data_IF_775760238482
#
_entry.id   IF_775760238482
#
_cell.length_a   1.000
_cell.length_b   1.000
_cell.length_c   1.000
_cell.angle_alpha   90.00
_cell.angle_beta   90.00
_cell.angle_gamma   90.00
#
_symmetry.space_group_name_H-M   'P 1'
#
loop_
_entity.id
_entity.type
_entity.pdbx_description
1 polymer ?
#
# COMPACT_ATOMS: atom_id res chain seq x y z
N UNK A 1 -47.07 -2.61 -63.72
CA UNK A 1 -46.37 -1.75 -62.67
C UNK A 1 -45.88 -1.70 -61.43
N UNK A 2 -45.14 -2.74 -61.00
CA UNK A 2 -44.94 -3.54 -59.86
C UNK A 2 -43.42 -2.37 -59.23
N UNK A 3 -44.40 -1.92 -57.74
CA UNK A 3 -43.44 -0.87 -56.88
C UNK A 3 -42.55 -2.01 -55.62
N UNK A 4 -41.46 -2.01 -56.16
CA UNK A 4 -40.49 -3.02 -54.79
C UNK A 4 -40.14 -1.93 -53.67
N UNK A 5 -40.70 -2.40 -52.53
CA UNK A 5 -40.53 -1.62 -51.43
C UNK A 5 -39.17 -2.18 -51.11
N UNK A 6 -37.57 -1.67 -51.04
CA UNK A 6 -36.96 -1.89 -50.47
C UNK A 6 -37.22 -1.76 -48.86
N UNK A 7 -36.53 -2.73 -47.87
CA UNK A 7 -37.02 -2.82 -46.69
C UNK A 7 -34.83 -2.32 -46.30
N UNK A 8 -34.92 -1.04 -45.55
CA UNK A 8 -33.44 -0.63 -44.77
C UNK A 8 -33.38 -1.49 -43.40
N UNK A 9 -32.71 -2.91 -43.47
CA UNK A 9 -32.72 -3.14 -41.98
C UNK A 9 -31.15 -2.37 -41.45
N UNK A 10 -31.63 -1.39 -40.35
CA UNK A 10 -30.50 -1.16 -39.44
C UNK A 10 -30.29 -2.20 -38.44
N UNK A 11 -28.84 -2.48 -39.40
CA UNK A 11 -27.93 -3.43 -38.41
C UNK A 11 -27.62 -2.50 -36.76
N UNK A 12 -27.68 -2.42 -36.07
CA UNK A 12 -27.36 -2.23 -34.48
C UNK A 12 -26.25 -3.17 -33.82
N UNK A 13 -24.89 -2.30 -34.67
CA UNK A 13 -23.57 -2.58 -34.11
C UNK A 13 -23.69 -2.61 -32.43
N UNK A 14 -23.59 -3.03 -31.48
CA UNK A 14 -23.79 -3.28 -30.39
C UNK A 14 -21.64 -3.09 -30.34
N UNK A 15 -21.42 -2.19 -30.10
CA UNK A 15 -19.95 -2.29 -29.54
C UNK A 15 -19.82 -2.56 -28.00
N UNK A 16 -18.91 -3.29 -28.19
CA UNK A 16 -17.92 -3.84 -26.73
C UNK A 16 -17.45 -2.53 -25.75
N UNK A 17 -18.52 -2.72 -24.77
CA UNK A 17 -18.19 -1.53 -23.91
C UNK A 17 -16.58 -2.19 -23.58
N UNK A 18 -15.32 -1.51 -24.55
CA UNK A 18 -13.96 -1.96 -23.95
C UNK A 18 -13.80 -1.38 -22.34
N UNK A 19 -13.21 -2.90 -21.72
CA UNK A 19 -13.08 -2.63 -20.78
C UNK A 19 -11.71 -1.47 -20.58
N UNK A 20 -11.79 -0.58 -20.00
CA UNK A 20 -10.71 0.89 -20.15
C UNK A 20 -9.67 -0.06 -20.25
N UNK A 21 -8.79 0.63 -21.47
CA UNK A 21 -7.35 -0.33 -21.89
C UNK A 21 -6.37 0.62 -20.69
N UNK A 22 -6.47 -0.44 -19.48
CA UNK A 22 -5.47 -0.39 -18.53
C UNK A 22 -3.92 -0.40 -19.03
N UNK A 23 -3.24 -1.54 -19.83
CA UNK A 23 -2.15 -1.18 -20.46
C UNK A 23 -1.86 0.05 -21.19
N UNK A 24 -2.84 0.52 -21.84
CA UNK A 24 -2.35 1.60 -23.05
C UNK A 24 -2.28 3.03 -21.88
N UNK A 25 -3.72 3.01 -20.59
CA UNK A 25 -3.24 4.19 -19.43
C UNK A 25 -1.92 4.14 -18.93
N UNK A 26 -1.97 2.60 -18.71
CA UNK A 26 -0.16 2.69 -17.72
C UNK A 26 0.78 2.93 -18.91
N UNK A 27 0.84 2.74 -20.07
CA UNK A 27 2.29 3.23 -20.79
C UNK A 27 2.11 4.87 -20.98
N UNK A 28 0.75 5.36 -21.26
CA UNK A 28 0.87 6.88 -21.25
C UNK A 28 0.88 7.46 -20.03
N UNK A 29 0.50 7.07 -19.07
CA UNK A 29 0.83 7.62 -18.00
C UNK A 29 2.06 7.36 -16.40
N UNK A 30 2.15 5.92 -16.78
CA UNK A 30 2.35 5.75 -15.58
C UNK A 30 3.92 4.88 -15.66
N UNK A 31 4.03 4.60 -16.94
CA UNK A 31 5.39 4.07 -17.19
C UNK A 31 6.83 4.65 -16.97
N UNK A 32 6.53 5.93 -17.60
CA UNK A 32 7.80 6.49 -17.12
C UNK A 32 8.62 6.97 -16.23
N UNK A 33 7.57 6.50 -14.75
CA UNK A 33 8.34 6.58 -13.41
C UNK A 33 8.48 5.10 -12.84
N UNK A 34 7.55 4.44 -13.25
CA UNK A 34 7.57 3.12 -12.62
C UNK A 34 7.93 1.61 -13.32
N UNK A 35 8.49 1.37 -14.73
CA UNK A 35 9.16 0.25 -15.08
C UNK A 35 10.58 0.32 -14.69
N UNK A 36 11.47 1.30 -14.76
CA UNK A 36 12.98 1.42 -13.97
C UNK A 36 12.32 1.53 -12.32
N UNK A 37 11.31 2.07 -12.17
CA UNK A 37 11.04 2.70 -10.17
C UNK A 37 12.61 3.60 -10.28
N UNK A 38 12.47 4.22 -9.19
CA UNK A 38 13.48 5.27 -8.06
C UNK A 38 13.21 5.99 -7.24
N UNK A 39 14.37 5.41 -6.14
CA UNK A 39 14.15 5.99 -4.96
C UNK A 39 12.85 5.62 -4.10
N UNK A 40 11.76 6.67 -4.19
CA UNK A 40 10.66 6.20 -3.53
C UNK A 40 9.95 5.63 -4.46
N UNK A 41 9.90 5.73 -5.55
CA UNK A 41 9.06 5.27 -6.69
C UNK A 41 9.01 3.69 -7.07
N UNK A 42 7.90 3.29 -6.32
CA UNK A 42 7.91 1.46 -6.51
C UNK A 42 8.05 0.72 -8.13
N UNK A 43 8.98 -0.29 -8.22
CA UNK A 43 9.05 -0.48 -9.69
C UNK A 43 8.47 -1.45 -10.11
N UNK A 44 7.85 -1.39 -11.44
CA UNK A 44 6.10 -1.78 -11.80
C UNK A 44 6.13 -3.68 -11.62
N UNK A 45 7.21 -4.51 -11.29
CA UNK A 45 7.08 -5.97 -10.43
C UNK A 45 6.46 -5.89 -9.25
N UNK A 46 7.01 -4.45 -7.99
CA UNK A 46 6.60 -4.40 -6.90
C UNK A 46 4.85 -3.81 -6.89
N UNK A 47 4.49 -2.89 -8.37
CA UNK A 47 2.84 -3.02 -7.91
C UNK A 47 2.48 -4.21 -8.36
N UNK A 48 2.75 -5.07 -9.08
CA UNK A 48 2.01 -6.09 -9.27
C UNK A 48 1.68 -7.43 -8.28
N UNK A 49 2.49 -7.21 -7.11
CA UNK A 49 2.60 -7.68 -5.81
C UNK A 49 1.46 -7.11 -4.95
N UNK A 50 1.15 -5.63 -5.23
CA UNK A 50 -0.20 -5.56 -4.40
C UNK A 50 -1.63 -5.88 -4.83
N UNK A 51 -2.31 -5.31 -3.90
CA UNK A 51 -3.73 -5.38 -4.54
C UNK A 51 -4.26 -4.47 -4.97
N UNK A 52 -4.77 -4.53 -6.16
CA UNK A 52 -5.84 -3.70 -7.04
C UNK A 52 -6.30 -2.68 -6.22
N UNK A 53 -7.11 -2.59 -5.21
CA UNK A 53 -7.44 -1.89 -4.34
C UNK A 53 -6.69 -0.95 -3.62
N UNK A 54 -5.52 -1.18 -3.07
CA UNK A 54 -4.46 -0.59 -2.69
C UNK A 54 -3.81 0.55 -3.77
N UNK A 55 -3.89 0.04 -5.04
CA UNK A 55 -3.29 0.89 -5.94
C UNK A 55 -4.67 1.90 -6.36
N UNK A 56 -5.51 1.51 -6.43
CA UNK A 56 -6.90 2.57 -6.56
C UNK A 56 -6.87 3.69 -5.05
N UNK A 57 -6.38 3.43 -4.04
CA UNK A 57 -6.44 3.96 -3.08
C UNK A 57 -5.42 5.14 -3.03
N UNK A 58 -4.30 4.47 -3.43
CA UNK A 58 -3.07 5.28 -3.85
C UNK A 58 -3.28 6.29 -4.89
N UNK A 59 -4.14 6.06 -6.01
CA UNK A 59 -4.19 7.29 -7.01
C UNK A 59 -5.95 7.83 -6.27
N UNK A 60 -6.32 7.53 -5.52
CA UNK A 60 -7.46 8.22 -5.57
C UNK A 60 -7.15 9.35 -4.24
N UNK A 61 -6.81 8.60 -2.98
CA UNK A 61 -6.18 9.69 -1.79
C UNK A 61 -4.90 8.78 -1.03
N UNK A 62 -4.02 8.34 -1.92
CA UNK A 62 -2.64 8.19 -1.11
C UNK A 62 -1.27 9.17 -2.29
N UNK A 63 -0.15 8.19 -2.13
CA UNK A 63 0.90 8.95 -2.48
C UNK A 63 0.64 9.94 -3.98
N UNK A 64 -0.03 8.69 -4.69
CA UNK A 64 0.11 9.21 -6.29
C UNK A 64 -1.07 9.92 -6.31
N UNK A 65 -2.32 10.56 -5.37
CA UNK A 65 -3.33 11.21 -5.71
C UNK A 65 -3.08 12.32 -6.52
N UNK A 66 -1.89 13.18 -7.29
CA UNK A 66 -1.93 14.12 -7.83
C UNK A 66 -1.77 13.34 -9.80
N UNK A 67 -1.13 12.56 -9.31
CA UNK A 67 -1.06 11.87 -10.91
C UNK A 67 -2.65 10.58 -11.02
N UNK A 68 -3.47 10.61 -9.83
CA UNK A 68 -4.50 10.08 -9.99
C UNK A 68 -5.79 11.13 -10.53
N UNK A 69 -5.40 12.53 -10.05
CA UNK A 69 -6.45 13.52 -10.35
C UNK A 69 -7.19 13.61 -11.79
N UNK A 70 -6.00 13.27 -12.44
CA UNK A 70 -6.43 13.49 -14.22
C UNK A 70 -6.94 12.16 -14.39
N UNK A 71 -7.03 11.10 -14.18
CA UNK A 71 -7.83 10.00 -14.25
C UNK A 71 -9.40 9.81 -13.57
N UNK A 72 -9.98 9.25 -14.72
CA UNK A 72 -11.54 8.32 -14.52
C UNK A 72 -10.94 7.58 -13.01
N UNK A 73 -12.28 7.48 -12.44
CA UNK A 73 -12.20 6.64 -11.59
C UNK A 73 -12.26 5.38 -12.28
N UNK A 74 -12.82 4.70 -13.20
CA UNK A 74 -12.81 3.74 -14.02
C UNK A 74 -11.32 3.28 -14.65
N UNK A 75 -10.93 4.58 -15.14
CA UNK A 75 -8.98 4.52 -15.98
C UNK A 75 -8.29 3.89 -14.48
N UNK A 76 -8.54 4.86 -13.01
CA UNK A 76 -7.77 4.21 -11.89
C UNK A 76 -8.01 2.76 -11.38
N UNK A 77 -9.37 2.27 -11.60
CA UNK A 77 -9.52 0.96 -11.40
C UNK A 77 -9.03 0.16 -12.80
N UNK A 78 -9.11 0.62 -14.00
CA UNK A 78 -8.44 -0.19 -15.05
C UNK A 78 -6.81 -0.55 -15.20
N UNK A 79 -6.28 0.62 -14.53
CA UNK A 79 -4.96 0.43 -14.40
C UNK A 79 -4.58 -0.29 -13.20
N UNK A 80 -5.16 -0.38 -12.19
CA UNK A 80 -5.04 -0.86 -11.11
C UNK A 80 -5.15 -2.72 -11.37
N UNK A 81 -5.82 -3.24 -11.71
CA UNK A 81 -6.32 -4.91 -12.53
C UNK A 81 -5.15 -5.14 -13.45
N UNK A 82 -4.63 -4.06 -14.48
CA UNK A 82 -3.56 -4.29 -15.06
C UNK A 82 -2.31 -4.61 -14.26
N UNK A 83 -2.44 -3.83 -14.03
CA UNK A 83 -0.87 -3.78 -13.15
C UNK A 83 -0.90 -5.14 -12.01
N UNK A 84 -2.07 -5.39 -11.62
CA UNK A 84 -1.94 -6.01 -10.52
C UNK A 84 -2.25 -8.06 -11.44
N UNK A 85 -2.85 -7.59 -12.95
CA UNK A 85 -3.18 -8.51 -13.34
C UNK A 85 -4.54 -9.76 -12.36
N UNK A 86 -5.14 -8.79 -11.34
CA UNK A 86 -6.15 -8.92 -10.36
C UNK A 86 -7.43 -8.42 -10.45
N UNK A 87 -8.42 -9.02 -10.39
CA UNK A 87 -9.59 -8.58 -10.51
C UNK A 87 -9.98 -7.60 -8.61
N UNK A 88 -10.77 -6.60 -8.92
CA UNK A 88 -11.44 -5.85 -7.79
C UNK A 88 -12.13 -6.85 -7.29
N UNK A 89 -11.99 -6.35 -6.03
CA UNK A 89 -13.15 -7.02 -4.97
C UNK A 89 -12.93 -8.71 -4.52
N UNK A 90 -11.70 -9.36 -4.86
CA UNK A 90 -11.40 -10.27 -4.53
C UNK A 90 -10.11 -10.60 -3.59
N UNK A 91 -9.88 -9.32 -3.12
CA UNK A 91 -9.40 -9.77 -2.03
C UNK A 91 -9.85 -8.89 -0.31
N UNK A 92 -9.79 -10.33 0.50
CA UNK A 92 -10.55 -9.83 1.83
C UNK A 92 -10.38 -8.14 2.64
N UNK A 93 -10.94 -7.78 2.64
CA UNK A 93 -11.27 -6.43 3.69
C UNK A 93 -10.20 -6.94 4.85
N UNK A 94 -9.02 -6.20 4.50
CA UNK A 94 -8.05 -6.10 5.83
C UNK A 94 -8.38 -6.18 6.81
N UNK A 95 -7.84 -7.39 7.65
CA UNK A 95 -8.40 -7.56 8.78
C UNK A 95 -7.21 -7.11 9.96
N UNK A 96 -8.19 -5.70 10.18
CA UNK A 96 -7.36 -4.89 11.12
C UNK A 96 -6.60 -4.72 12.20
N UNK A 97 -5.44 -5.13 12.31
CA UNK A 97 -4.90 -5.38 13.49
C UNK A 97 -5.57 -5.60 14.89
N UNK A 98 -5.78 -5.98 16.18
CA UNK A 98 -6.68 -5.66 17.01
C UNK A 98 -5.78 -4.74 17.77
N UNK A 99 -7.33 -3.76 17.64
CA UNK A 99 -7.12 -2.48 18.72
C UNK A 99 -6.85 -3.46 20.02
N UNK A 100 -5.86 -2.19 21.18
CA UNK A 100 -5.84 -2.49 22.25
C UNK A 100 -7.21 -2.09 23.22
N UNK A 101 -7.87 -3.23 23.53
CA UNK A 101 -9.18 -3.15 24.34
C UNK A 101 -8.70 -2.12 25.83
N UNK A 102 -7.55 -1.98 26.36
CA UNK A 102 -7.31 -1.75 27.83
C UNK A 102 -6.70 -0.33 27.79
N UNK A 103 -6.74 0.60 28.13
CA UNK A 103 -5.94 2.14 28.44
C UNK A 103 -4.62 1.53 28.49
N UNK A 104 -3.48 2.58 27.89
CA UNK A 104 -2.28 2.04 28.21
C UNK A 104 -1.56 2.53 29.87
N UNK A 105 -1.19 1.56 30.70
CA UNK A 105 -0.37 1.93 31.69
C UNK A 105 0.46 3.12 31.50
N UNK A 106 0.67 3.78 32.59
CA UNK A 106 1.50 5.53 32.07
C UNK A 106 2.72 4.69 32.19
N UNK A 107 2.88 5.90 30.79
CA UNK A 107 4.40 5.26 30.49
C UNK A 107 5.20 5.44 31.68
N UNK A 108 6.02 4.50 32.18
CA UNK A 108 7.01 4.26 32.88
C UNK A 108 8.18 5.22 32.66
N UNK A 109 8.38 6.60 33.58
CA UNK A 109 9.05 7.36 33.26
C UNK A 109 10.68 6.97 33.48
N UNK A 110 11.12 5.35 33.63
CA UNK A 110 12.23 4.98 33.31
C UNK A 110 12.72 5.14 32.06
N UNK A 111 13.20 6.13 31.16
CA UNK A 111 13.47 6.01 29.42
C UNK A 111 14.74 5.47 29.52
N UNK A 112 15.66 4.49 30.56
CA UNK A 112 16.77 3.95 30.17
C UNK A 112 16.55 2.80 29.91
N UNK A 113 17.50 2.95 28.27
CA UNK A 113 17.23 1.27 28.02
C UNK A 113 16.41 1.19 26.82
N UNK A 114 15.36 2.02 26.83
CA UNK A 114 14.03 1.80 26.36
C UNK A 114 14.04 2.13 24.91
N UNK A 115 13.66 1.90 23.53
CA UNK A 115 13.49 2.36 22.15
C UNK A 115 11.94 3.06 21.91
N UNK A 116 11.85 3.69 22.63
CA UNK A 116 10.55 4.75 22.67
C UNK A 116 10.17 5.30 21.29
N UNK A 117 11.17 5.43 20.05
CA UNK A 117 10.85 6.46 18.56
C UNK A 117 11.64 5.90 18.16
N UNK A 118 12.04 7.17 17.04
CA UNK A 118 12.94 6.75 15.66
C UNK A 118 14.94 6.57 16.10
N UNK A 119 15.12 6.76 17.49
CA UNK A 119 15.97 6.36 18.11
C UNK A 119 15.71 6.42 19.64
N UNK A 120 16.71 5.76 20.70
CA UNK A 120 16.44 6.08 22.11
C UNK A 120 16.92 7.40 22.38
N UNK A 121 17.67 8.47 21.69
CA UNK A 121 18.47 9.60 21.91
C UNK A 121 17.81 10.59 20.87
N UNK A 122 17.89 11.72 21.21
CA UNK A 122 17.43 12.80 20.27
C UNK A 122 18.56 13.39 19.19
N UNK A 123 19.64 12.78 19.22
CA UNK A 123 21.17 12.79 18.47
C UNK A 123 20.68 12.04 17.39
N UNK A 124 19.50 10.88 17.28
CA UNK A 124 19.16 10.24 16.19
C UNK A 124 20.37 9.27 15.85
N UNK A 125 21.52 8.90 16.85
CA UNK A 125 22.45 7.91 16.65
C UNK A 125 21.97 6.71 16.20
N UNK A 126 20.76 5.94 16.33
CA UNK A 126 20.16 4.79 16.68
C UNK A 126 21.18 3.34 16.97
N UNK A 127 21.71 4.21 18.04
CA UNK A 127 22.49 2.97 19.14
C UNK A 127 21.76 2.90 20.48
N UNK A 128 22.25 1.30 20.62
CA UNK A 128 21.63 0.85 22.01
C UNK A 128 22.82 0.45 22.76
N UNK A 129 23.37 1.19 24.04
CA UNK A 129 24.33 1.09 24.25
C UNK A 129 24.53 0.37 25.28
N UNK A 130 22.91 -0.10 25.65
CA UNK A 130 22.96 -1.42 26.59
C UNK A 130 22.09 -2.74 25.89
N UNK A 131 22.47 -2.81 24.50
CA UNK A 131 21.47 -4.13 23.78
C UNK A 131 20.85 -5.47 24.86
N UNK A 132 21.46 -5.89 26.10
CA UNK A 132 21.25 -7.33 26.63
C UNK A 132 21.38 -8.21 25.95
N UNK A 133 22.13 -8.00 24.46
CA UNK A 133 22.59 -9.35 24.40
C UNK A 133 23.56 -9.23 23.83
N UNK A 134 24.77 -10.36 23.69
CA UNK A 134 26.21 -10.34 23.38
C UNK A 134 26.25 -10.92 21.72
N UNK A 135 27.14 -10.84 20.90
CA UNK A 135 27.67 -11.29 19.37
C UNK A 135 27.46 -12.73 19.63
N UNK A 136 27.95 -13.05 20.82
CA UNK A 136 27.35 -14.40 20.84
C UNK A 136 26.35 -15.91 20.64
N UNK A 137 25.10 -14.78 20.99
CA UNK A 137 23.90 -14.98 21.45
C UNK A 137 23.03 -14.81 19.80
N UNK A 138 23.69 -13.78 18.62
CA UNK A 138 22.90 -13.72 17.25
C UNK A 138 22.64 -14.70 16.67
N UNK A 139 23.90 -15.90 16.58
CA UNK A 139 23.42 -17.05 16.03
C UNK A 139 22.46 -18.12 16.78
N UNK A 140 21.72 -17.58 17.77
CA UNK A 140 21.27 -18.71 18.73
C UNK A 140 19.60 -18.01 18.45
N UNK A 141 19.20 -16.74 18.18
CA UNK A 141 18.22 -16.16 17.74
C UNK A 141 16.92 -16.49 17.04
N UNK A 142 15.70 -17.08 17.98
CA UNK A 142 14.65 -17.48 17.21
C UNK A 142 13.58 -16.53 17.02
N UNK A 143 12.76 -16.40 15.80
CA UNK A 143 11.65 -15.86 15.58
C UNK A 143 11.13 -16.17 16.96
N UNK A 144 10.70 -14.89 17.65
CA UNK A 144 9.31 -15.12 18.71
C UNK A 144 7.99 -15.07 18.10
N UNK A 145 7.64 -13.86 16.86
CA UNK A 145 6.57 -13.29 16.21
C UNK A 145 6.79 -12.59 15.12
N UNK A 146 5.99 -12.94 14.49
CA UNK A 146 5.44 -11.75 13.21
C UNK A 146 4.44 -11.09 12.88
N UNK A 147 3.91 -10.14 12.41
CA UNK A 147 2.99 -9.65 12.22
C UNK A 147 2.58 -8.59 10.94
N UNK A 148 1.59 -8.60 10.17
CA UNK A 148 1.52 -8.82 9.00
C UNK A 148 1.00 -7.13 8.78
N UNK A 149 1.25 -5.97 8.20
CA UNK A 149 1.22 -4.90 7.51
C UNK A 149 -0.05 -4.90 6.77
N UNK A 150 -1.72 -5.79 6.82
CA UNK A 150 -2.41 -6.07 5.11
C UNK A 150 -2.42 -4.77 4.33
N UNK A 151 -1.98 -5.31 3.38
CA UNK A 151 -2.69 -4.48 1.88
C UNK A 151 -0.94 -3.54 1.86
N UNK A 152 -0.12 -3.77 2.69
CA UNK A 152 1.41 -2.83 2.64
C UNK A 152 2.33 -3.77 2.02
N UNK A 153 3.16 -3.58 1.25
CA UNK A 153 4.21 -4.24 0.67
C UNK A 153 5.34 -3.89 1.06
N UNK A 154 5.54 -3.12 2.11
CA UNK A 154 6.80 -2.28 2.69
C UNK A 154 6.43 -1.59 3.87
N UNK A 155 7.16 -1.97 5.25
CA UNK A 155 7.08 -1.13 6.67
C UNK A 155 8.27 -0.19 6.25
N UNK A 156 8.03 0.88 6.62
CA UNK A 156 8.78 2.33 6.56
C UNK A 156 9.01 3.00 7.72
N UNK A 157 8.81 2.04 9.03
CA UNK A 157 8.22 2.93 10.25
C UNK A 157 9.23 2.01 10.98
N UNK A 158 10.09 2.39 12.21
CA UNK A 158 10.99 1.65 13.21
C UNK A 158 9.68 1.61 14.57
N UNK A 159 9.05 0.45 14.46
CA UNK A 159 8.27 0.27 15.79
C UNK A 159 9.04 0.92 17.20
N UNK A 160 8.21 1.57 17.61
CA UNK A 160 8.35 1.96 19.05
C UNK A 160 8.25 1.14 19.74
N UNK A 161 9.35 0.05 20.89
CA UNK A 161 9.55 -0.59 21.59
C UNK A 161 9.43 -0.39 22.75
N UNK A 162 8.00 -0.17 23.74
CA UNK A 162 7.97 0.34 24.92
C UNK A 162 7.94 -1.44 25.66
N UNK A 163 8.21 -1.97 26.74
CA UNK A 163 7.88 -2.76 27.12
C UNK A 163 6.03 -2.69 28.13
N UNK A 164 5.36 -1.74 27.89
CA UNK A 164 3.93 -1.33 28.80
C UNK A 164 3.30 -0.95 27.53
N UNK A 165 3.11 -0.75 26.33
CA UNK A 165 2.28 -0.01 24.99
C UNK A 165 2.28 -0.84 23.45
N UNK A 166 0.86 -1.45 23.34
CA UNK A 166 0.41 -1.82 21.83
C UNK A 166 0.85 -0.14 21.33
N UNK A 167 1.90 -0.79 20.47
CA UNK A 167 2.51 0.40 19.65
C UNK A 167 1.94 0.26 18.14
N UNK A 168 1.65 0.98 17.21
CA UNK A 168 1.33 1.07 16.00
C UNK A 168 2.17 1.70 15.16
N UNK A 169 2.84 0.71 14.35
CA UNK A 169 3.67 1.71 12.75
C UNK A 169 2.58 1.92 12.04
N UNK A 170 1.92 3.35 12.04
CA UNK A 170 0.58 3.56 11.31
C UNK A 170 1.78 3.78 9.58
N UNK A 171 1.19 2.75 9.04
CA UNK A 171 1.15 3.28 7.48
C UNK A 171 1.04 4.97 6.91
N UNK A 172 1.93 5.65 6.26
CA UNK A 172 2.20 7.25 6.25
C UNK A 172 0.85 7.78 6.24
N UNK A 173 0.55 9.11 7.34
CA UNK A 173 -0.42 9.89 7.48
C UNK A 173 -1.39 10.08 8.19
N UNK A 174 -1.21 9.25 8.96
CA UNK A 174 -1.94 9.54 10.24
C UNK A 174 -1.53 10.56 11.48
N UNK A 175 -1.41 11.39 10.76
CA UNK A 175 -1.17 13.03 11.57
C UNK A 175 -2.22 13.32 12.23
N UNK A 176 -3.55 13.16 13.01
CA UNK A 176 -4.05 13.93 13.20
C UNK A 176 -3.46 15.48 14.28
N UNK A 177 -3.99 16.75 13.58
CA UNK A 177 -3.76 17.66 14.71
C UNK A 177 -4.71 17.62 15.89
#
# INVERSE_FOLDING_TARGET
MFRRAAAVTLVLTASPLLAQDGAGLYGAHCAQCHDGGSGRVPPRRVLGEMTPERIVAALESGSMRAQGAERSPDERRAIAVFLTGKPLGTFAAVETAPRCSVPPAPFASALRGQWTGWSPTPTNDRYQAQPGLAVADVPKLKLKSAFAFAGDTSARSSPPLSTAACSRAAPRGAFSR
#
